data_IF_510966356966
#
_entry.id   IF_510966356966
#
_cell.length_a   1.000
_cell.length_b   1.000
_cell.length_c   1.000
_cell.angle_alpha   90.00
_cell.angle_beta   90.00
_cell.angle_gamma   90.00
#
_symmetry.space_group_name_H-M   'P 1'
#
loop_
_entity.id
_entity.type
_entity.pdbx_description
1 polymer ?
#
# COMPACT_ATOMS: atom_id res chain seq x y z
N UNK A 1 19.26 3.78 -0.32
CA UNK A 1 17.70 4.44 0.16
C UNK A 1 17.34 4.19 1.56
N UNK A 2 18.67 4.06 2.61
CA UNK A 2 18.74 4.09 3.93
C UNK A 2 18.84 5.80 4.19
N UNK A 3 19.71 6.78 3.23
CA UNK A 3 19.93 7.84 3.35
C UNK A 3 18.66 8.61 3.04
N UNK A 4 17.78 8.07 1.93
CA UNK A 4 16.63 8.75 1.39
C UNK A 4 15.45 8.72 2.89
N UNK A 5 15.60 7.64 3.24
CA UNK A 5 14.44 7.47 4.07
C UNK A 5 14.29 7.93 5.17
N UNK A 6 15.83 8.47 5.82
CA UNK A 6 16.04 9.36 7.14
C UNK A 6 16.01 10.78 6.38
N UNK A 7 16.05 11.00 5.10
CA UNK A 7 16.40 12.32 4.48
C UNK A 7 14.35 12.64 4.28
N UNK A 8 13.62 11.77 4.32
CA UNK A 8 12.21 12.11 4.14
C UNK A 8 11.45 12.63 5.50
N UNK A 9 12.48 12.01 6.37
CA UNK A 9 12.17 13.01 7.78
C UNK A 9 12.26 14.08 7.90
N UNK A 10 13.42 14.85 7.78
CA UNK A 10 13.29 15.95 7.17
C UNK A 10 12.84 17.01 6.32
N UNK A 11 12.35 16.81 5.30
CA UNK A 11 11.98 17.35 4.08
C UNK A 11 11.85 16.73 3.02
N UNK A 12 10.48 17.49 2.55
CA UNK A 12 9.63 17.38 1.02
C UNK A 12 11.16 15.99 -0.11
N UNK A 13 10.32 15.42 -0.62
CA UNK A 13 11.05 14.47 -1.51
C UNK A 13 11.51 15.22 -3.15
N UNK A 14 10.86 16.84 -3.19
CA UNK A 14 10.88 17.22 -4.29
C UNK A 14 12.45 18.24 -3.71
N UNK A 15 12.53 18.89 -2.80
CA UNK A 15 13.78 19.21 -2.14
C UNK A 15 15.05 18.22 -2.08
N UNK A 16 14.96 17.23 -2.05
CA UNK A 16 15.91 16.40 -2.21
C UNK A 16 17.10 16.31 -3.76
N UNK A 17 18.00 16.53 -3.84
CA UNK A 17 19.19 16.34 -4.48
C UNK A 17 20.18 14.98 -4.61
N UNK A 18 20.38 14.90 -5.95
CA UNK A 18 21.82 13.72 -5.76
C UNK A 18 22.89 13.92 -4.74
N UNK A 19 22.86 15.14 -4.82
CA UNK A 19 24.58 15.68 -3.83
C UNK A 19 23.89 15.18 -2.19
N UNK A 20 22.96 15.71 -2.06
CA UNK A 20 22.00 15.45 -0.73
C UNK A 20 22.13 14.48 0.04
N UNK A 21 21.44 13.33 -1.30
CA UNK A 21 21.90 11.96 -1.13
C UNK A 21 22.83 11.31 -0.69
N UNK A 22 23.65 11.77 -1.81
CA UNK A 22 25.05 10.87 -1.94
C UNK A 22 25.77 11.57 -0.41
N UNK A 23 26.18 12.65 -0.37
CA UNK A 23 26.63 13.52 0.82
C UNK A 23 25.69 12.89 2.66
N UNK A 24 24.63 12.24 2.26
CA UNK A 24 24.14 11.54 3.46
C UNK A 24 24.50 10.23 3.75
N UNK A 25 24.54 9.55 2.41
CA UNK A 25 24.77 8.31 2.44
C UNK A 25 26.67 7.64 2.38
N UNK A 26 27.13 9.16 2.35
CA UNK A 26 29.08 8.75 2.67
C UNK A 26 29.26 8.76 1.12
N UNK A 27 29.02 8.58 -0.07
CA UNK A 27 29.74 8.20 -1.26
C UNK A 27 29.77 9.34 -2.22
N UNK A 28 30.29 9.29 -3.16
CA UNK A 28 30.65 10.20 -4.51
C UNK A 28 29.35 10.50 -5.12
N UNK A 29 29.33 11.59 -6.02
CA UNK A 29 28.48 11.36 -6.53
C UNK A 29 28.35 10.58 -8.01
N UNK A 30 29.22 10.33 -8.48
CA UNK A 30 29.65 9.33 -9.37
C UNK A 30 29.26 7.74 -8.92
N UNK A 31 29.20 7.55 -7.66
CA UNK A 31 29.04 6.38 -7.03
C UNK A 31 27.30 6.16 -6.99
N UNK A 32 26.86 7.34 -6.35
CA UNK A 32 25.16 7.06 -6.90
C UNK A 32 25.03 6.30 -8.09
N UNK A 33 25.44 7.45 -9.00
CA UNK A 33 24.94 6.96 -10.55
C UNK A 33 25.45 5.69 -11.31
N UNK A 34 26.16 5.18 -10.18
CA UNK A 34 26.39 3.88 -10.38
C UNK A 34 25.24 2.68 -10.35
N UNK A 35 24.46 3.23 -9.62
CA UNK A 35 23.28 1.95 -8.65
C UNK A 35 22.21 3.00 -9.26
N UNK A 36 22.18 3.81 -9.38
CA UNK A 36 20.51 4.93 -9.74
C UNK A 36 20.71 6.03 -10.50
N UNK A 37 20.01 5.82 -11.82
CA UNK A 37 19.99 6.82 -12.67
C UNK A 37 18.94 8.31 -12.19
N UNK A 38 18.73 8.27 -11.37
CA UNK A 38 17.81 9.24 -10.81
C UNK A 38 17.47 9.25 -9.57
N UNK A 39 17.17 10.11 -8.59
CA UNK A 39 16.70 10.13 -7.52
C UNK A 39 15.16 9.02 -7.08
N UNK A 40 14.92 9.87 -8.58
CA UNK A 40 13.54 8.63 -8.51
C UNK A 40 13.43 7.08 -8.72
N UNK A 41 14.56 6.57 -8.59
CA UNK A 41 14.70 5.13 -9.19
C UNK A 41 15.03 5.06 -7.77
N UNK A 42 15.45 6.17 -7.17
CA UNK A 42 15.44 5.26 -5.68
C UNK A 42 14.85 5.29 -4.48
N UNK A 43 13.51 6.11 -5.14
CA UNK A 43 12.25 5.71 -4.43
C UNK A 43 11.41 4.72 -4.76
N UNK A 44 11.51 4.61 -6.17
CA UNK A 44 11.12 3.67 -7.17
C UNK A 44 11.58 2.01 -6.22
N UNK A 45 12.24 1.60 -6.14
CA UNK A 45 13.69 0.54 -5.59
C UNK A 45 13.00 0.67 -3.86
N UNK A 46 12.69 1.73 -3.30
CA UNK A 46 12.16 1.91 -2.05
C UNK A 46 10.78 1.48 -1.63
N UNK A 47 9.82 1.49 -2.90
CA UNK A 47 8.57 1.21 -3.05
C UNK A 47 8.16 -0.38 -3.41
N UNK A 48 9.36 -0.58 -4.20
CA UNK A 48 9.44 -1.97 -4.47
C UNK A 48 9.50 -2.76 -3.29
N UNK A 49 10.56 -2.57 -2.44
CA UNK A 49 11.00 -3.20 -1.18
C UNK A 49 9.53 -3.28 -0.64
N UNK A 50 8.36 -2.06 -0.11
CA UNK A 50 7.78 -2.13 0.67
C UNK A 50 6.58 -3.02 -0.35
N UNK A 51 6.37 -3.18 -1.22
CA UNK A 51 5.30 -3.97 -2.26
C UNK A 51 5.87 -5.40 -2.08
N UNK A 52 7.45 -5.95 -2.14
CA UNK A 52 7.54 -7.17 -1.84
C UNK A 52 7.44 -7.36 -0.18
N UNK A 53 7.68 -6.77 0.67
CA UNK A 53 7.12 -7.08 2.26
C UNK A 53 5.96 -7.24 2.16
N UNK A 54 4.95 -6.36 1.45
CA UNK A 54 3.28 -7.03 1.58
C UNK A 54 3.48 -8.44 0.94
N UNK A 55 3.75 -8.75 -0.30
CA UNK A 55 3.85 -10.07 -0.57
C UNK A 55 4.29 -11.18 0.37
N UNK A 56 5.02 -10.98 1.27
CA UNK A 56 5.77 -11.97 2.34
C UNK A 56 4.95 -12.19 3.48
N UNK A 57 4.22 -10.67 3.64
CA UNK A 57 3.04 -10.60 4.72
C UNK A 57 1.92 -11.41 4.35
N UNK A 58 1.36 -11.11 3.10
CA UNK A 58 0.03 -11.87 2.51
C UNK A 58 0.31 -13.25 2.28
N UNK A 59 1.80 -13.83 2.31
CA UNK A 59 2.22 -15.23 1.85
C UNK A 59 1.93 -14.82 0.39
N UNK A 60 2.43 -14.13 -0.47
CA UNK A 60 2.37 -13.80 -2.09
C UNK A 60 1.23 -13.67 -2.40
N UNK A 61 0.08 -13.07 -1.47
CA UNK A 61 -1.41 -13.33 -1.49
C UNK A 61 -2.07 -14.14 -1.69
N UNK A 62 -1.82 -14.76 -0.93
CA UNK A 62 -2.23 -16.53 -0.39
C UNK A 62 -3.68 -16.65 -0.54
N UNK A 63 -4.21 -17.39 -1.15
CA UNK A 63 -5.71 -17.59 -1.18
C UNK A 63 -6.22 -17.90 0.31
N UNK A 64 -7.57 -17.80 0.44
CA UNK A 64 -8.42 -18.19 1.64
C UNK A 64 -8.19 -19.46 2.16
N UNK A 65 -7.41 -19.78 2.77
CA UNK A 65 -7.51 -21.40 3.36
C UNK A 65 -9.30 -22.13 3.80
N UNK A 66 -9.48 -23.42 3.58
CA UNK A 66 -10.84 -23.67 4.43
C UNK A 66 -10.63 -23.93 5.31
N UNK A 67 -9.68 -23.40 5.82
CA UNK A 67 -9.94 -23.66 7.51
C UNK A 67 -10.52 -21.99 7.95
N UNK A 68 -9.59 -20.84 7.19
CA UNK A 68 -9.85 -19.52 7.45
C UNK A 68 -11.17 -18.62 7.21
N UNK A 69 -11.64 -18.09 8.08
CA UNK A 69 -12.96 -17.50 7.87
C UNK A 69 -12.64 -16.32 7.24
N UNK A 70 -13.42 -15.67 6.94
CA UNK A 70 -13.72 -14.71 5.97
C UNK A 70 -12.73 -13.52 6.93
N UNK A 71 -13.35 -13.32 7.97
CA UNK A 71 -12.83 -12.20 8.90
C UNK A 71 -11.39 -12.69 9.30
N UNK A 72 -11.31 -13.52 9.60
CA UNK A 72 -9.52 -14.50 10.18
C UNK A 72 -8.88 -13.71 8.60
N UNK A 73 -9.80 -14.10 7.35
CA UNK A 73 -8.89 -13.77 5.87
C UNK A 73 -8.30 -12.32 6.06
N UNK A 74 -9.68 -11.12 6.17
CA UNK A 74 -9.63 -9.97 5.89
C UNK A 74 -8.70 -9.78 7.02
N UNK A 75 -8.76 -10.14 8.08
CA UNK A 75 -7.54 -9.58 9.38
C UNK A 75 -6.34 -9.66 8.49
N UNK A 76 -5.84 -10.74 8.21
CA UNK A 76 -4.56 -10.56 8.10
C UNK A 76 -3.79 -9.97 6.62
N UNK A 77 -5.05 -9.80 5.89
CA UNK A 77 -4.45 -8.86 4.20
C UNK A 77 -4.66 -7.53 5.28
N UNK A 78 -5.77 -7.24 5.78
CA UNK A 78 -5.11 -5.51 6.11
C UNK A 78 -4.43 -5.28 7.07
N UNK A 79 -4.30 -6.36 8.41
CA UNK A 79 -3.24 -6.35 9.09
C UNK A 79 -1.84 -6.38 8.15
N UNK A 80 -1.41 -6.73 7.40
CA UNK A 80 -0.41 -7.02 6.46
C UNK A 80 -0.25 -5.44 5.92
N UNK A 81 -0.82 -4.81 5.16
CA UNK A 81 -0.87 -3.68 4.96
C UNK A 81 -0.21 -2.48 5.84
N UNK A 82 -1.43 -3.05 7.23
CA UNK A 82 -0.85 -1.69 8.21
C UNK A 82 0.51 -1.97 8.68
N UNK A 83 1.36 -3.19 8.70
CA UNK A 83 2.38 -3.55 9.04
C UNK A 83 3.39 -2.60 8.06
N UNK A 84 3.07 -2.90 6.61
CA UNK A 84 4.00 -2.26 5.78
C UNK A 84 4.01 -0.72 5.78
N UNK A 85 2.88 0.20 5.94
CA UNK A 85 2.55 1.21 5.98
C UNK A 85 3.55 1.75 7.19
N UNK A 86 3.21 1.47 8.55
CA UNK A 86 4.25 1.37 9.69
C UNK A 86 5.60 1.56 9.81
N UNK A 87 6.08 0.41 9.09
CA UNK A 87 7.59 -0.11 8.33
C UNK A 87 8.11 1.04 7.96
N UNK A 88 7.42 1.56 6.74
CA UNK A 88 7.91 2.52 5.87
C UNK A 88 7.63 3.57 6.18
N UNK A 89 6.82 4.03 7.05
CA UNK A 89 7.09 5.67 6.94
C UNK A 89 7.93 6.09 7.85
N UNK A 90 8.64 7.21 7.58
CA UNK A 90 7.56 8.84 6.66
C UNK A 90 6.89 8.70 5.37
N UNK A 91 7.92 7.15 4.60
CA UNK A 91 7.93 7.51 3.48
C UNK A 91 7.08 7.48 2.63
N UNK A 92 5.89 6.49 2.99
CA UNK A 92 4.82 6.16 2.94
C UNK A 92 4.13 7.22 2.79
N UNK A 93 3.79 8.23 3.76
CA UNK A 93 3.74 9.61 4.09
C UNK A 93 3.92 10.52 2.99
N UNK A 94 5.24 10.93 2.99
CA UNK A 94 5.47 11.90 1.74
C UNK A 94 5.46 11.59 0.19
N UNK A 95 5.22 10.40 -0.33
CA UNK A 95 4.78 9.82 -1.03
C UNK A 95 3.45 10.15 -1.62
N UNK A 96 2.65 10.23 -0.52
CA UNK A 96 0.94 10.26 -1.05
C UNK A 96 1.00 12.02 -1.00
N UNK A 97 1.45 12.57 0.26
CA UNK A 97 1.73 14.12 -0.11
C UNK A 97 2.03 14.71 -1.39
N UNK A 98 3.30 13.85 -1.92
CA UNK A 98 3.66 14.33 -3.07
C UNK A 98 3.06 14.07 -4.71
N UNK A 99 2.42 12.98 -4.16
CA UNK A 99 1.25 12.32 -5.43
C UNK A 99 0.70 13.47 -6.39
N UNK A 100 0.04 14.63 -5.24
CA UNK A 100 -0.73 15.75 -6.38
C UNK A 100 -0.08 16.49 -6.86
N UNK A 101 1.63 16.96 -7.01
CA UNK A 101 2.22 17.96 -7.22
C UNK A 101 3.36 17.67 -7.99
N UNK A 102 3.81 16.18 -8.16
CA UNK A 102 4.75 15.42 -8.93
C UNK A 102 4.21 14.16 -9.41
N UNK A 103 4.56 14.58 -10.85
CA UNK A 103 4.21 13.40 -11.74
C UNK A 103 4.71 12.26 -11.74
N UNK A 104 6.53 12.20 -11.62
CA UNK A 104 7.13 11.42 -11.72
C UNK A 104 6.99 10.05 -10.70
N UNK A 105 6.63 10.85 -9.38
CA UNK A 105 6.13 10.11 -7.69
C UNK A 105 4.44 9.19 -8.38
N UNK A 106 3.55 9.74 -8.91
CA UNK A 106 2.32 9.35 -9.15
C UNK A 106 2.42 8.23 -9.75
N UNK A 107 3.26 8.42 -11.31
CA UNK A 107 3.02 7.16 -12.07
C UNK A 107 4.19 6.16 -11.23
N UNK A 108 4.87 6.15 -10.49
CA UNK A 108 5.52 4.98 -9.59
C UNK A 108 4.56 4.41 -8.96
N UNK A 109 3.80 5.36 -7.74
CA UNK A 109 2.86 4.70 -6.62
C UNK A 109 1.74 4.34 -7.71
N UNK A 110 1.17 4.93 -9.05
CA UNK A 110 -0.07 4.07 -9.56
C UNK A 110 0.37 2.66 -10.18
N UNK A 111 1.52 2.02 -10.58
CA UNK A 111 2.45 1.34 -10.74
C UNK A 111 2.17 0.27 -10.08
N UNK A 112 3.07 0.36 -8.78
CA UNK A 112 2.81 0.02 -7.63
C UNK A 112 1.41 -0.48 -7.24
N UNK A 113 0.73 0.24 -7.08
CA UNK A 113 -1.17 0.29 -6.64
C UNK A 113 -1.17 -0.71 -7.89
N UNK A 114 -1.45 -0.50 -8.67
CA UNK A 114 -2.11 -1.46 -9.62
C UNK A 114 -1.79 -3.07 -9.73
N UNK A 115 -0.46 -3.31 -9.60
CA UNK A 115 0.19 -4.78 -9.13
C UNK A 115 -0.61 -5.46 -8.28
N UNK A 116 -0.47 -4.63 -7.07
CA UNK A 116 -1.16 -4.73 -5.95
C UNK A 116 -2.85 -5.18 -5.87
N UNK A 117 -3.43 -4.38 -6.36
CA UNK A 117 -5.04 -4.63 -7.36
C UNK A 117 -4.99 -5.68 -7.98
N UNK A 118 -4.47 -5.71 -8.97
CA UNK A 118 -4.47 -7.42 -9.80
C UNK A 118 -4.35 -8.50 -8.99
N UNK A 119 -3.58 -8.77 -7.97
CA UNK A 119 -3.68 -9.81 -7.37
C UNK A 119 -4.50 -9.90 -6.36
N UNK A 120 -4.88 -8.55 -5.79
CA UNK A 120 -6.42 -8.96 -5.01
C UNK A 120 -7.62 -9.23 -5.62
N UNK A 121 -7.57 -8.80 -7.05
CA UNK A 121 -8.94 -9.22 -7.76
C UNK A 121 -8.83 -10.70 -8.07
N UNK A 122 -7.59 -11.17 -8.53
CA UNK A 122 -7.48 -12.48 -8.09
C UNK A 122 -7.71 -13.65 -7.57
N UNK A 123 -7.30 -13.39 -6.34
CA UNK A 123 -7.89 -13.64 -5.15
C UNK A 123 -9.78 -13.66 -4.76
N UNK A 124 -10.46 -12.54 -5.45
CA UNK A 124 -11.53 -12.32 -5.00
C UNK A 124 -12.45 -13.49 -6.31
N UNK A 125 -11.98 -13.59 -7.66
CA UNK A 125 -12.32 -14.26 -8.50
C UNK A 125 -12.38 -15.99 -8.38
N UNK A 126 -10.69 -16.20 -7.52
CA UNK A 126 -11.16 -17.48 -7.23
C UNK A 126 -12.27 -17.66 -5.72
N UNK A 127 -12.37 -16.78 -5.17
CA UNK A 127 -13.43 -16.82 -4.21
C UNK A 127 -14.68 -16.73 -4.72
N UNK A 128 -14.90 -16.56 -5.96
CA UNK A 128 -16.50 -16.47 -6.83
C UNK A 128 -16.51 -17.62 -7.40
N UNK A 129 -15.35 -18.15 -7.83
CA UNK A 129 -15.29 -19.47 -8.64
C UNK A 129 -15.55 -20.66 -7.69
N UNK A 130 -15.28 -20.19 -6.77
CA UNK A 130 -15.39 -21.79 -6.08
C UNK A 130 -16.89 -21.36 -4.98
N UNK A 131 -17.65 -19.96 -5.09
CA UNK A 131 -19.07 -19.94 -5.32
C UNK A 131 -18.78 -20.11 -2.95
N UNK A 132 -18.02 -18.54 -2.86
CA UNK A 132 -17.93 -18.82 -1.41
C UNK A 132 -17.97 -16.99 -0.90
N UNK A 133 -17.94 -16.60 -2.16
CA UNK A 133 -17.46 -15.17 -2.04
C UNK A 133 -18.92 -14.12 -2.16
N UNK A 134 -20.02 -13.78 -2.00
CA UNK A 134 -20.99 -12.45 -2.06
C UNK A 134 -20.49 -11.24 -2.29
N UNK A 135 -19.91 -10.96 -3.10
CA UNK A 135 -19.96 -9.58 -3.38
C UNK A 135 -20.53 -8.25 -3.27
N UNK A 136 -21.09 -7.42 -2.66
CA UNK A 136 -21.68 -6.34 -2.83
C UNK A 136 -22.08 -5.59 -4.21
N UNK A 137 -21.04 -5.90 -5.08
CA UNK A 137 -21.47 -5.15 -6.83
C UNK A 137 -20.44 -6.62 -7.84
N UNK A 138 -21.14 -6.99 -8.62
CA UNK A 138 -20.28 -7.07 -9.81
C UNK A 138 -20.05 -6.85 -10.62
N UNK A 139 -19.29 -5.92 -10.24
CA UNK A 139 -18.15 -4.77 -10.71
C UNK A 139 -16.32 -5.06 -9.69
N UNK A 140 -16.18 -6.18 -9.70
CA UNK A 140 -15.39 -6.51 -8.74
C UNK A 140 -13.94 -6.14 -8.56
N UNK A 141 -13.29 -5.72 -10.33
CA UNK A 141 -11.94 -4.25 -10.13
C UNK A 141 -12.37 -3.13 -9.77
N UNK A 142 -13.77 -2.11 -9.74
CA UNK A 142 -14.02 -1.23 -8.86
C UNK A 142 -14.16 -1.04 -7.38
N UNK A 143 -14.66 -2.53 -7.13
CA UNK A 143 -14.92 -2.87 -5.65
C UNK A 143 -13.82 -2.71 -5.06
N UNK A 144 -12.84 -3.79 -5.63
CA UNK A 144 -11.48 -3.70 -4.92
C UNK A 144 -10.78 -2.71 -5.01
N UNK A 145 -10.67 -1.55 -6.02
CA UNK A 145 -10.30 -0.45 -6.33
C UNK A 145 -10.86 0.69 -5.42
N UNK A 146 -11.68 0.53 -5.24
CA UNK A 146 -12.34 1.71 -4.53
C UNK A 146 -11.93 1.13 -2.94
N UNK A 147 -11.87 -0.49 -2.42
CA UNK A 147 -11.69 -1.31 -0.93
C UNK A 147 -10.06 -0.71 -0.59
N UNK A 148 -9.25 -0.62 -1.91
CA UNK A 148 -7.73 -1.12 -1.69
C UNK A 148 -7.72 0.73 -1.38
N UNK A 149 -8.34 1.71 -1.92
CA UNK A 149 -7.70 2.91 -2.06
C UNK A 149 -8.19 3.72 -0.27
N UNK A 150 -9.44 3.27 -0.34
CA UNK A 150 -9.58 3.46 1.33
C UNK A 150 -8.77 3.41 2.12
N UNK A 151 -8.23 2.01 2.23
CA UNK A 151 -7.04 1.07 3.22
C UNK A 151 -5.76 2.37 3.19
N UNK A 152 -5.38 2.80 2.16
CA UNK A 152 -4.27 3.35 1.82
C UNK A 152 -4.07 4.60 1.81
N UNK A 153 -5.42 5.44 1.84
CA UNK A 153 -5.69 6.87 2.82
C UNK A 153 -5.58 6.77 4.34
N UNK A 154 -6.73 5.85 4.24
CA UNK A 154 -6.86 5.51 6.40
C UNK A 154 -5.38 5.33 6.70
N UNK A 155 -4.80 4.36 6.06
CA UNK A 155 -3.04 3.69 6.37
C UNK A 155 -1.85 4.96 6.78
N UNK A 156 -2.32 5.91 5.87
CA UNK A 156 -1.54 7.16 5.51
C UNK A 156 -1.38 8.32 6.61
N UNK A 157 -1.74 7.86 7.57
CA UNK A 157 -2.01 8.49 8.78
C UNK A 157 -2.19 9.88 9.15
N UNK A 158 -2.92 10.64 7.65
CA UNK A 158 -3.38 12.11 7.65
C UNK A 158 -4.61 11.52 8.75
N UNK A 159 -4.66 12.66 9.73
CA UNK A 159 -5.76 13.23 11.15
C UNK A 159 -6.95 13.35 10.60
N UNK A 160 -6.99 13.69 9.03
CA UNK A 160 -8.33 14.25 8.23
C UNK A 160 -9.11 12.87 7.90
N UNK A 161 -8.21 11.60 7.96
CA UNK A 161 -9.28 10.53 7.78
C UNK A 161 -9.09 8.92 8.92
N UNK A 162 -8.16 9.87 9.87
CA UNK A 162 -8.23 9.02 11.30
C UNK A 162 -9.15 9.64 12.33
N UNK A 163 -9.04 11.30 12.03
CA UNK A 163 -9.95 11.93 13.52
C UNK A 163 -8.79 12.85 14.37
N UNK A 164 -9.33 13.19 15.48
CA UNK A 164 -8.11 13.74 16.04
C UNK A 164 -7.46 13.13 17.24
N UNK A 165 -8.28 11.79 17.02
CA UNK A 165 -7.72 11.20 18.41
C UNK A 165 -6.40 10.35 17.87
N UNK A 166 -6.14 9.93 16.40
CA UNK A 166 -5.16 9.24 15.78
C UNK A 166 -5.41 7.74 15.80
N UNK A 167 -6.20 6.91 16.40
CA UNK A 167 -6.28 5.58 16.55
C UNK A 167 -6.55 4.70 15.19
N UNK A 168 -4.55 4.91 14.76
CA UNK A 168 -5.21 3.66 13.72
C UNK A 168 -5.68 2.53 13.41
N UNK A 169 -5.44 2.10 14.94
CA UNK A 169 -5.78 0.61 15.48
C UNK A 169 -7.54 0.41 15.15
N UNK A 170 -8.47 2.02 15.56
CA UNK A 170 -9.82 1.86 15.12
C UNK A 170 -9.95 1.55 13.99
N UNK A 171 -8.95 2.28 12.80
CA UNK A 171 -9.47 2.65 11.42
C UNK A 171 -9.27 1.31 11.12
N UNK A 172 -7.99 0.67 11.50
CA UNK A 172 -7.98 -1.15 10.98
C UNK A 172 -9.10 -1.97 11.32
N UNK A 173 -9.61 -1.98 12.18
CA UNK A 173 -10.52 -2.37 12.67
C UNK A 173 -11.92 -2.41 11.93
N UNK A 174 -12.16 -0.91 11.35
CA UNK A 174 -13.28 -0.86 10.50
C UNK A 174 -13.42 -1.41 9.08
N UNK A 175 -11.68 -1.20 8.71
CA UNK A 175 -11.22 -1.88 7.61
C UNK A 175 -11.66 -3.48 6.93
N UNK A 176 -10.81 -4.12 8.35
CA UNK A 176 -10.97 -5.24 8.35
C UNK A 176 -12.59 -5.82 7.97
N UNK A 177 -13.48 -5.24 8.65
CA UNK A 177 -14.97 -5.57 8.61
C UNK A 177 -15.38 -4.80 7.43
N UNK A 178 -14.83 -3.70 6.94
CA UNK A 178 -15.61 -3.19 5.47
C UNK A 178 -15.32 -4.51 4.06
N UNK A 179 -13.55 -4.74 4.38
CA UNK A 179 -13.49 -5.98 3.46
C UNK A 179 -14.05 -7.29 3.64
N UNK A 180 -14.11 -7.28 4.29
CA UNK A 180 -14.85 -8.80 5.10
C UNK A 180 -16.82 -8.46 4.25
N UNK A 181 -17.43 -7.48 4.71
CA UNK A 181 -18.27 -7.35 4.45
C UNK A 181 -18.86 -6.88 3.06
N UNK A 182 -17.70 -6.36 2.58
CA UNK A 182 -18.31 -6.04 0.80
C UNK A 182 -17.81 -7.29 0.15
N UNK A 183 -17.20 -8.23 0.60
CA UNK A 183 -17.08 -9.73 0.02
C UNK A 183 -17.94 -10.62 0.06
N UNK A 184 -18.54 -10.80 1.31
CA UNK A 184 -18.88 -11.78 1.85
C UNK A 184 -20.32 -11.63 2.38
N UNK A 185 -20.70 -10.44 2.03
CA UNK A 185 -22.10 -9.74 2.96
C UNK A 185 -23.13 -9.97 1.77
N UNK A 186 -23.15 -9.72 0.48
CA UNK A 186 -23.93 -9.25 -0.21
C UNK A 186 -25.14 -10.27 -0.54
N UNK A 187 -26.20 -10.00 -0.15
CA UNK A 187 -26.98 -10.79 -0.58
C UNK A 187 -27.12 -10.80 -2.27
N UNK A 188 -27.53 -11.50 -2.58
CA UNK A 188 -27.97 -11.64 -4.46
C UNK A 188 -29.73 -10.95 -4.25
N UNK A 189 -29.47 -9.85 -3.72
CA UNK A 189 -31.34 -9.44 -4.83
C UNK A 189 -31.52 -9.53 -6.16
N UNK A 190 -31.98 -10.49 -5.85
CA UNK A 190 -32.58 -11.10 -7.29
C UNK A 190 -32.83 -9.77 -8.19
#
# INVERSE_FOLDING_TARGET
>A
MQAVRELLEEKPFAELSVSTISDRAGVARSGFYFYFDSKYAVLAQILAEATHELEELTHYFAPRGPDESPAAFAKRMVGSAALVYAHNDPVMSACNVARNTDAEIREILDQQVDGVIEQIIGIVEDELKAGTAHPISDDIPALVRTLSVTTAQMLSGDSAYLGPDGDVQRGIRVLEQLWRSALWSGSTDS
#
